data_IF_680979697566
#
_entry.id   IF_680979697566
#
_cell.length_a   1.000
_cell.length_b   1.000
_cell.length_c   1.000
_cell.angle_alpha   90.00
_cell.angle_beta   90.00
_cell.angle_gamma   90.00
#
_symmetry.space_group_name_H-M   'P 1'
#
loop_
_entity.id
_entity.type
_entity.pdbx_description
1 polymer ?
#
# COMPACT_ATOMS: atom_id res chain seq x y z
N UNK A 1 -2.95 -1.42 15.84
CA UNK A 1 -1.60 -0.94 16.29
C UNK A 1 -1.86 0.44 17.52
N UNK A 2 -1.62 0.68 18.18
CA UNK A 2 -1.59 1.37 19.00
C UNK A 2 -0.35 2.44 19.23
N UNK A 3 -0.10 3.94 19.11
CA UNK A 3 1.13 4.61 19.94
C UNK A 3 0.76 5.69 20.51
N UNK A 4 2.02 6.22 21.16
CA UNK A 4 1.73 7.32 21.84
C UNK A 4 3.16 8.29 21.41
N UNK A 5 3.41 9.45 21.03
CA UNK A 5 4.09 10.58 20.94
C UNK A 5 3.98 11.48 21.74
N UNK A 6 5.18 12.27 21.93
CA UNK A 6 4.88 13.47 22.45
C UNK A 6 6.20 14.30 21.70
N UNK A 7 5.95 15.80 21.93
CA UNK A 7 6.42 16.51 21.31
C UNK A 7 6.66 18.01 22.11
N UNK A 8 7.24 18.53 21.92
CA UNK A 8 7.81 19.67 22.91
C UNK A 8 7.90 21.05 22.41
N UNK A 9 7.93 21.93 22.16
CA UNK A 9 8.55 22.99 21.11
C UNK A 9 8.54 24.57 22.78
N UNK A 10 9.76 25.50 22.22
CA UNK A 10 9.67 26.40 23.29
C UNK A 10 10.22 27.70 22.25
N UNK A 11 9.60 28.64 22.24
CA UNK A 11 9.59 30.10 21.41
C UNK A 11 10.21 30.97 22.96
N UNK A 12 11.40 31.90 22.37
CA UNK A 12 11.19 33.20 22.99
C UNK A 12 10.28 34.14 22.36
N UNK A 13 9.52 34.64 23.39
CA UNK A 13 8.76 36.54 22.72
C UNK A 13 9.47 37.69 23.21
N UNK A 14 8.74 38.42 21.98
CA UNK A 14 9.35 39.38 21.39
C UNK A 14 8.32 40.92 21.07
N UNK A 15 8.52 41.38 21.01
CA UNK A 15 7.63 42.84 20.59
C UNK A 15 7.57 43.16 18.97
N UNK A 16 6.47 43.71 17.99
CA UNK A 16 6.29 43.77 16.72
C UNK A 16 5.81 42.60 16.49
N UNK A 17 5.88 41.04 16.94
CA UNK A 17 5.54 39.57 16.27
C UNK A 17 3.95 39.79 16.58
N UNK A 18 3.54 39.01 15.52
CA UNK A 18 2.03 38.62 15.80
C UNK A 18 2.35 37.25 17.04
N UNK A 19 1.32 37.09 17.70
CA UNK A 19 1.29 35.70 18.57
C UNK A 19 0.25 34.90 17.96
N UNK A 20 0.76 33.44 17.54
CA UNK A 20 0.07 32.83 16.89
C UNK A 20 0.04 30.82 17.59
N UNK A 21 -1.01 30.49 18.20
CA UNK A 21 -1.32 29.47 18.51
C UNK A 21 -2.30 28.80 17.98
N UNK A 22 -1.88 27.33 17.69
CA UNK A 22 -3.02 26.71 16.63
C UNK A 22 -2.89 26.96 15.69
N UNK A 23 -2.60 27.90 14.67
CA UNK A 23 -3.07 28.70 13.59
C UNK A 23 -3.93 30.09 14.08
N UNK A 24 -4.41 30.22 15.41
CA UNK A 24 -5.43 31.48 15.90
C UNK A 24 -4.12 32.39 16.03
N UNK A 25 -4.48 34.08 15.88
CA UNK A 25 -4.02 35.06 16.23
C UNK A 25 -4.68 35.71 17.64
N UNK A 26 -3.71 35.78 18.37
CA UNK A 26 -4.39 35.98 20.05
C UNK A 26 -4.17 37.48 19.97
N UNK A 27 -4.38 38.49 20.42
CA UNK A 27 -4.00 39.38 21.02
C UNK A 27 -3.12 39.84 21.81
N UNK A 28 -1.88 40.29 21.60
CA UNK A 28 -0.60 40.07 22.82
C UNK A 28 0.58 41.13 22.59
N UNK A 29 0.92 41.50 23.29
CA UNK A 29 1.91 42.71 23.39
C UNK A 29 3.25 41.94 22.60
N UNK A 30 3.95 40.52 22.73
CA UNK A 30 4.97 39.84 22.24
C UNK A 30 4.43 38.75 21.48
N UNK A 31 4.84 38.13 20.33
CA UNK A 31 4.69 37.17 19.56
C UNK A 31 5.73 36.21 19.39
N UNK A 32 5.79 35.20 19.23
CA UNK A 32 7.00 34.42 18.97
C UNK A 32 7.99 34.83 18.24
N UNK A 33 9.17 34.66 18.42
CA UNK A 33 10.45 34.71 17.98
C UNK A 33 10.94 33.24 16.82
N UNK A 34 10.92 32.71 15.55
CA UNK A 34 11.18 31.63 14.97
C UNK A 34 11.92 32.30 13.35
N UNK A 35 11.78 31.35 12.66
CA UNK A 35 12.47 31.10 11.11
C UNK A 35 11.03 30.94 10.60
N UNK A 36 10.24 30.18 10.88
CA UNK A 36 8.52 30.44 10.40
C UNK A 36 7.66 31.66 11.02
N UNK A 37 6.27 31.33 11.28
CA UNK A 37 5.26 32.42 11.74
C UNK A 37 5.38 31.37 13.29
N UNK A 38 6.26 30.96 13.47
CA UNK A 38 6.85 30.42 14.92
C UNK A 38 5.44 29.97 15.77
N UNK A 39 4.99 29.15 15.56
CA UNK A 39 3.67 28.41 16.48
C UNK A 39 4.10 27.51 17.18
N UNK A 40 3.96 27.64 18.77
CA UNK A 40 5.16 26.99 19.15
C UNK A 40 3.74 25.31 19.34
N UNK A 41 2.50 25.66 19.60
CA UNK A 41 1.22 24.87 19.22
C UNK A 41 1.84 23.98 18.14
N UNK A 42 1.39 24.42 17.19
CA UNK A 42 1.83 23.36 15.95
C UNK A 42 3.23 22.62 15.58
N UNK A 43 4.18 23.16 15.87
CA UNK A 43 5.01 22.53 16.49
C UNK A 43 5.46 21.27 17.35
N UNK A 44 4.94 21.87 18.23
CA UNK A 44 4.88 20.49 19.41
C UNK A 44 3.87 19.28 19.24
N UNK A 45 2.86 19.57 18.62
CA UNK A 45 1.81 18.39 17.99
C UNK A 45 2.43 18.00 16.90
N UNK A 46 2.93 18.62 16.07
CA UNK A 46 3.92 17.84 14.72
C UNK A 46 4.59 17.10 15.15
N UNK A 47 5.82 17.35 16.01
CA UNK A 47 6.55 15.75 16.70
C UNK A 47 6.11 15.43 17.01
N UNK A 48 4.47 15.17 18.19
CA UNK A 48 3.83 14.30 18.58
C UNK A 48 3.68 13.05 18.02
N UNK A 49 2.96 13.91 16.75
CA UNK A 49 2.44 12.83 15.48
C UNK A 49 3.56 12.55 14.71
N UNK A 50 4.15 12.49 14.55
CA UNK A 50 5.96 11.89 13.49
C UNK A 50 6.31 11.31 14.59
N UNK A 51 6.84 11.62 15.68
CA UNK A 51 7.62 10.80 16.83
C UNK A 51 6.56 9.45 16.98
N UNK A 52 5.33 9.17 17.29
CA UNK A 52 4.49 8.58 17.86
C UNK A 52 4.30 7.62 16.41
N UNK A 53 4.66 7.94 14.91
CA UNK A 53 4.45 7.37 14.13
C UNK A 53 5.74 6.31 13.85
N UNK A 54 6.51 7.26 14.07
CA UNK A 54 8.06 6.64 14.06
C UNK A 54 8.85 7.39 12.34
N UNK A 55 8.17 8.13 11.63
CA UNK A 55 8.47 8.46 10.15
C UNK A 55 9.53 9.78 10.32
N UNK A 56 9.41 10.30 11.29
CA UNK A 56 10.39 11.65 10.73
C UNK A 56 10.00 12.34 11.93
N UNK A 57 10.59 13.59 11.97
CA UNK A 57 10.84 14.90 13.18
C UNK A 57 10.21 16.02 12.84
N UNK A 58 10.22 17.30 12.93
CA UNK A 58 9.95 18.32 12.39
C UNK A 58 11.44 19.03 12.01
N UNK A 59 12.54 18.91 12.42
CA UNK A 59 13.48 19.53 11.82
C UNK A 59 14.33 19.04 10.75
N UNK A 60 14.06 17.31 10.54
CA UNK A 60 14.10 17.12 9.34
C UNK A 60 13.20 16.70 8.33
N UNK A 61 12.22 17.18 8.30
CA UNK A 61 11.33 17.41 7.03
C UNK A 61 11.49 18.71 6.97
N UNK A 62 11.78 19.60 7.76
CA UNK A 62 11.57 21.46 7.36
C UNK A 62 12.83 21.53 7.79
N UNK A 63 13.74 21.64 7.67
CA UNK A 63 15.37 21.90 7.91
C UNK A 63 15.36 23.60 8.10
N UNK A 64 15.62 24.33 8.90
CA UNK A 64 15.61 25.74 8.85
C UNK A 64 16.33 26.67 7.93
N UNK A 65 17.73 25.34 7.76
CA UNK A 65 18.42 25.69 6.50
C UNK A 65 18.01 26.08 5.64
N UNK A 66 16.91 25.50 5.01
CA UNK A 66 16.05 25.37 3.47
C UNK A 66 16.02 27.14 3.81
N UNK A 67 15.76 27.67 2.30
CA UNK A 67 15.00 28.82 2.61
C UNK A 67 14.32 28.69 1.95
N UNK A 68 13.01 27.45 1.66
CA UNK A 68 12.01 27.28 1.13
C UNK A 68 11.10 27.29 2.51
N UNK A 69 11.37 27.73 3.20
CA UNK A 69 10.24 27.34 4.67
C UNK A 69 10.93 28.33 5.56
N UNK A 70 11.43 29.44 4.69
CA UNK A 70 11.82 30.69 5.61
C UNK A 70 9.96 31.71 5.76
N UNK A 71 9.28 32.04 6.55
CA UNK A 71 8.19 32.74 7.09
C UNK A 71 7.02 32.05 6.16
N UNK A 72 7.37 30.56 6.69
CA UNK A 72 6.01 29.68 6.37
C UNK A 72 5.05 29.21 7.60
N UNK A 73 3.95 29.43 7.09
CA UNK A 73 2.33 28.79 8.27
C UNK A 73 2.78 27.48 8.84
N UNK A 74 3.11 27.76 9.58
CA UNK A 74 3.07 26.61 10.61
C UNK A 74 2.35 25.26 10.78
N UNK A 75 0.75 25.85 10.53
CA UNK A 75 -0.17 25.06 10.16
C UNK A 75 -0.17 24.25 8.72
N UNK A 76 0.39 24.53 7.91
CA UNK A 76 0.71 24.46 6.48
C UNK A 76 1.86 23.25 6.55
N UNK A 77 2.97 23.29 7.69
CA UNK A 77 3.76 22.12 7.93
C UNK A 77 3.45 21.52 8.87
N UNK A 78 2.45 21.26 9.92
CA UNK A 78 1.18 20.84 10.02
C UNK A 78 0.67 19.27 9.57
N UNK A 79 0.19 20.18 8.34
CA UNK A 79 -1.39 19.50 7.81
C UNK A 79 -0.13 18.86 6.84
N UNK A 80 0.79 19.07 6.42
CA UNK A 80 2.04 18.50 5.65
C UNK A 80 2.41 16.96 6.26
N UNK A 81 2.94 17.18 7.34
CA UNK A 81 3.44 16.37 7.78
C UNK A 81 2.69 15.06 8.26
N UNK A 82 0.84 15.83 8.65
CA UNK A 82 -0.14 14.70 9.27
C UNK A 82 -0.48 14.01 7.79
N UNK A 83 0.00 14.41 6.40
CA UNK A 83 -0.44 13.98 5.65
C UNK A 83 0.63 12.97 5.22
N UNK A 84 1.69 12.76 5.62
CA UNK A 84 2.77 11.99 5.66
C UNK A 84 2.29 10.87 6.88
N UNK A 85 1.69 10.84 7.82
CA UNK A 85 1.37 10.06 8.92
C UNK A 85 0.25 9.49 8.75
N UNK A 86 -1.20 9.92 7.74
CA UNK A 86 -1.71 9.62 7.54
C UNK A 86 -1.58 8.36 6.03
N UNK A 87 -1.00 9.15 5.23
CA UNK A 87 -0.20 8.04 4.37
C UNK A 87 0.86 6.75 4.80
N UNK A 88 0.79 6.69 6.20
CA UNK A 88 2.16 5.97 6.83
C UNK A 88 0.36 4.69 7.59
N UNK A 89 -0.51 4.90 7.17
CA UNK A 89 -1.86 4.28 7.53
C UNK A 89 -1.95 4.87 9.26
N UNK A 90 -1.54 5.70 9.41
CA UNK A 90 -1.91 6.12 11.06
C UNK A 90 -3.45 7.17 10.96
N UNK A 91 -4.14 7.29 11.97
CA UNK A 91 -5.57 8.12 12.44
C UNK A 91 -5.26 8.59 13.83
N UNK A 92 -5.10 9.91 14.15
CA UNK A 92 -4.67 10.58 15.31
C UNK A 92 -6.33 10.36 15.65
N UNK A 93 -6.08 9.45 17.28
CA UNK A 93 -7.56 9.32 18.22
C UNK A 93 -7.76 9.92 19.15
N UNK A 94 -6.42 11.07 20.08
CA UNK A 94 -6.99 12.03 20.60
C UNK A 94 -5.61 12.96 20.78
N UNK A 95 -5.68 13.96 21.41
CA UNK A 95 -4.46 15.04 20.71
C UNK A 95 -4.83 15.85 22.77
N UNK A 96 -3.63 15.86 23.52
CA UNK A 96 -3.74 16.64 24.79
C UNK A 96 -3.16 17.66 24.80
N UNK A 97 -2.68 18.84 25.04
CA UNK A 97 -1.24 19.90 24.49
C UNK A 97 -1.97 20.59 26.05
N UNK A 98 -0.55 20.94 26.45
CA UNK A 98 -0.80 22.05 27.61
C UNK A 98 0.40 23.04 26.78
N UNK A 99 -0.25 24.13 27.34
CA UNK A 99 0.82 26.01 26.77
C UNK A 99 0.98 26.16 28.12
N UNK A 100 2.42 26.86 28.28
CA UNK A 100 2.77 27.87 29.18
C UNK A 100 2.66 28.95 29.44
N UNK A 101 2.23 30.01 29.31
CA UNK A 101 2.53 31.22 29.14
C UNK A 101 1.81 32.26 29.95
N UNK A 102 2.41 33.32 30.54
CA UNK A 102 2.33 34.38 31.88
C UNK A 102 0.67 35.12 31.09
N UNK A 103 1.18 35.44 29.95
CA UNK A 103 0.05 36.41 28.90
C UNK A 103 0.68 35.76 27.60
N UNK A 104 -0.69 35.95 26.79
CA UNK A 104 -2.10 36.07 26.91
C UNK A 104 -2.53 34.82 27.67
N UNK A 105 -3.95 34.71 28.24
CA UNK A 105 -4.88 34.10 28.83
C UNK A 105 -5.39 32.89 27.77
N UNK A 106 -4.86 31.69 27.73
CA UNK A 106 -5.00 30.62 26.33
C UNK A 106 -7.20 30.09 26.69
N UNK A 107 -7.55 30.54 28.18
CA UNK A 107 -8.82 29.92 28.26
C UNK A 107 -9.89 30.41 27.83
N UNK A 108 -9.71 32.09 27.19
CA UNK A 108 -10.37 32.92 25.88
C UNK A 108 -10.34 32.17 24.57
N UNK A 109 -9.46 31.40 24.04
CA UNK A 109 -9.12 31.27 22.72
C UNK A 109 -9.23 29.89 22.66
N UNK A 110 -9.02 28.76 23.51
CA UNK A 110 -9.26 27.38 23.70
C UNK A 110 -10.10 26.83 22.39
N UNK A 111 -11.36 27.23 22.88
CA UNK A 111 -12.25 26.30 21.11
C UNK A 111 -11.57 26.87 19.84
N UNK A 112 -11.04 27.89 19.88
CA UNK A 112 -10.94 28.27 18.10
C UNK A 112 -9.41 27.64 17.96
N UNK A 113 -8.55 27.47 18.99
CA UNK A 113 -7.52 26.38 18.78
C UNK A 113 -7.70 25.23 18.89
N UNK A 114 -8.96 24.50 19.95
CA UNK A 114 -9.08 23.48 19.36
C UNK A 114 -9.70 23.00 17.69
N UNK A 115 -10.39 23.93 17.24
CA UNK A 115 -11.55 23.86 16.56
C UNK A 115 -10.30 23.95 15.18
N UNK A 116 -8.88 25.06 15.11
CA UNK A 116 -8.00 25.08 14.10
C UNK A 116 -7.33 23.92 14.00
N UNK A 117 -6.24 23.26 15.23
CA UNK A 117 -5.76 22.43 14.88
C UNK A 117 -6.66 21.24 14.76
N UNK A 118 -7.63 20.46 15.15
CA UNK A 118 -8.87 19.68 15.05
C UNK A 118 -8.94 19.55 13.41
N UNK A 119 -9.28 20.48 12.78
CA UNK A 119 -9.36 21.25 11.17
C UNK A 119 -8.00 20.52 10.18
N UNK A 120 -6.79 20.91 10.84
CA UNK A 120 -5.40 20.79 10.11
C UNK A 120 -5.54 19.20 10.54
N UNK A 121 -5.31 18.49 11.32
CA UNK A 121 -5.66 16.71 11.67
C UNK A 121 -6.55 16.14 11.31
N UNK A 122 -7.68 16.53 10.34
CA UNK A 122 -8.91 16.04 9.50
C UNK A 122 -9.57 15.28 10.77
N UNK A 123 -9.59 15.90 11.90
CA UNK A 123 -10.54 15.00 13.70
C UNK A 123 -11.52 15.91 13.88
N UNK A 124 -12.10 14.95 14.32
CA UNK A 124 -13.12 15.50 15.87
C UNK A 124 -12.51 16.65 16.73
N UNK A 125 -13.16 18.05 17.06
CA UNK A 125 -12.80 18.71 17.67
C UNK A 125 -12.23 18.25 19.23
N UNK A 126 -13.48 17.35 19.73
CA UNK A 126 -13.79 16.95 20.83
C UNK A 126 -12.64 15.65 21.09
N UNK A 127 -11.66 14.87 20.50
CA UNK A 127 -10.13 14.67 20.61
C UNK A 127 -9.12 15.39 20.72
N UNK A 128 -9.42 16.55 20.48
CA UNK A 128 -8.45 17.76 21.02
C UNK A 128 -8.55 18.91 21.99
N UNK A 129 -7.86 18.49 22.69
CA UNK A 129 -7.67 19.13 24.17
C UNK A 129 -6.20 20.22 24.23
N UNK A 130 -6.61 21.40 24.81
CA UNK A 130 -5.62 22.57 25.14
C UNK A 130 -5.27 23.20 26.45
N UNK A 131 -4.93 23.24 26.88
CA UNK A 131 -4.44 23.47 28.61
C UNK A 131 -4.01 24.58 28.58
N UNK A 132 -4.16 26.21 29.09
CA UNK A 132 -3.27 27.26 29.49
C UNK A 132 -2.98 26.78 31.06
N UNK A 133 -1.53 27.31 31.31
CA UNK A 133 -0.68 27.40 32.15
C UNK A 133 -0.03 28.46 32.41
N UNK A 134 0.17 29.06 33.51
CA UNK A 134 1.44 30.27 33.94
C UNK A 134 2.28 29.70 34.66
N UNK A 135 3.54 30.54 34.89
CA UNK A 135 4.63 29.64 35.18
C UNK A 135 4.40 30.69 37.00
N UNK A 136 3.72 31.43 37.22
CA UNK A 136 3.70 32.13 38.44
C UNK A 136 4.70 33.42 38.47
N UNK A 137 5.34 33.61 37.28
CA UNK A 137 6.52 34.87 37.85
C UNK A 137 7.59 33.98 38.02
N UNK A 138 8.01 32.58 38.04
CA UNK A 138 8.95 31.86 38.62
C UNK A 138 10.48 31.99 37.80
N UNK A 139 10.45 31.92 36.18
CA UNK A 139 11.61 31.74 35.47
C UNK A 139 11.11 32.39 34.10
N UNK A 140 11.77 32.36 32.92
CA UNK A 140 11.30 32.67 31.95
C UNK A 140 9.97 33.07 31.12
N UNK A 141 9.45 31.82 31.26
CA UNK A 141 7.88 31.64 31.01
C UNK A 141 6.96 32.26 31.82
N UNK A 142 7.51 32.37 33.46
CA UNK A 142 6.82 33.50 34.14
C UNK A 142 6.80 34.88 34.37
N UNK A 143 8.06 35.42 33.67
CA UNK A 143 8.13 36.78 33.43
C UNK A 143 7.79 36.96 31.73
N UNK A 144 6.78 36.43 31.04
CA UNK A 144 6.39 36.57 29.23
C UNK A 144 7.54 36.86 28.72
N UNK A 145 8.23 35.79 29.36
CA UNK A 145 9.95 36.10 27.95
C UNK A 145 10.10 34.90 27.33
N UNK A 146 8.79 33.88 27.53
CA UNK A 146 9.19 32.60 25.88
C UNK A 146 7.80 32.10 26.59
N UNK A 147 7.37 31.07 25.60
CA UNK A 147 6.24 30.18 25.77
C UNK A 147 6.37 28.87 25.37
N UNK A 148 5.79 28.07 26.07
CA UNK A 148 6.40 26.55 25.43
C UNK A 148 4.76 25.67 25.62
N UNK A 149 4.97 24.66 24.28
CA UNK A 149 3.85 23.80 24.14
C UNK A 149 4.47 22.50 24.82
N UNK A 150 3.60 21.27 25.30
CA UNK A 150 3.64 19.85 25.46
C UNK A 150 2.55 19.36 24.76
N UNK A 151 2.80 18.66 23.34
CA UNK A 151 1.72 17.88 22.88
C UNK A 151 1.54 16.53 23.30
N UNK A 152 0.38 15.45 23.34
CA UNK A 152 0.42 14.51 23.82
C UNK A 152 -0.11 13.56 23.03
N UNK A 153 -0.10 12.76 22.11
CA UNK A 153 -1.24 12.15 20.99
C UNK A 153 -0.98 10.51 20.80
N UNK A 154 -2.18 10.36 20.75
CA UNK A 154 -2.26 8.63 20.68
C UNK A 154 -2.83 8.04 19.34
N UNK A 155 -1.95 7.69 18.18
CA UNK A 155 -2.02 7.22 17.07
C UNK A 155 -2.46 5.78 17.28
N UNK A 156 -3.49 5.31 16.31
CA UNK A 156 -3.95 4.08 15.24
C UNK A 156 -3.37 3.62 14.13
N UNK A 157 -2.94 2.55 14.10
CA UNK A 157 -2.17 2.58 12.48
C UNK A 157 -3.51 1.44 12.29
N UNK A 158 -4.28 2.36 11.22
CA UNK A 158 -5.57 1.38 10.47
C UNK A 158 -5.17 0.51 9.00
N UNK A 159 -4.03 0.42 9.29
CA UNK A 159 -3.15 -0.33 7.98
C UNK A 159 -3.40 0.67 6.80
N UNK A 160 -2.99 0.12 5.33
CA UNK A 160 -3.33 1.22 3.94
C UNK A 160 -4.86 0.92 3.98
N UNK A 161 -4.83 2.40 3.30
CA UNK A 161 -6.58 2.70 2.97
C UNK A 161 -6.54 1.79 1.55
N UNK A 162 -7.39 0.40 1.93
CA UNK A 162 -7.46 -0.44 0.64
C UNK A 162 -8.29 0.15 0.20
N UNK A 163 -9.43 0.63 0.11
CA UNK A 163 -10.54 1.37 -0.52
C UNK A 163 -9.98 2.16 -1.81
N UNK A 164 -8.87 3.35 -0.86
CA UNK A 164 -8.69 4.08 -1.82
C UNK A 164 -7.81 3.22 -2.96
N UNK A 165 -6.51 2.18 -2.25
CA UNK A 165 -5.46 1.83 -3.48
C UNK A 165 -6.23 1.27 -4.32
N UNK A 166 -7.13 0.14 -3.98
CA UNK A 166 -8.04 -0.46 -5.03
C UNK A 166 -8.81 0.35 -6.26
N UNK A 167 -9.41 1.54 -5.66
CA UNK A 167 -10.18 2.78 -6.47
C UNK A 167 -9.14 3.28 -7.34
N UNK A 168 -7.57 3.08 -7.15
CA UNK A 168 -6.87 4.24 -7.80
C UNK A 168 -6.15 3.23 -8.81
N UNK A 169 -5.97 1.63 -8.71
CA UNK A 169 -5.57 0.82 -9.60
C UNK A 169 -6.62 0.88 -10.66
N UNK A 170 -7.99 0.25 -9.97
CA UNK A 170 -8.88 0.36 -11.05
C UNK A 170 -8.99 1.17 -12.04
N UNK A 171 -9.32 2.82 -11.79
CA UNK A 171 -9.15 3.92 -12.09
C UNK A 171 -8.08 3.74 -13.75
N UNK A 172 -6.60 3.28 -12.79
CA UNK A 172 -5.58 3.37 -13.81
C UNK A 172 -5.48 2.29 -14.86
N UNK A 173 -6.42 1.15 -14.53
CA UNK A 173 -6.42 0.02 -15.30
C UNK A 173 -7.36 0.57 -16.53
N UNK A 174 -8.65 0.80 -15.96
CA UNK A 174 -9.92 1.26 -16.83
C UNK A 174 -9.28 2.34 -17.82
N UNK A 175 -8.58 3.37 -17.33
CA UNK A 175 -7.76 4.50 -18.35
C UNK A 175 -6.41 4.20 -18.99
N UNK A 176 -6.22 2.91 -19.11
CA UNK A 176 -5.44 2.24 -20.42
C UNK A 176 -5.29 1.63 -20.92
N UNK A 177 -6.50 0.77 -20.70
CA UNK A 177 -7.86 -0.43 -21.56
C UNK A 177 -8.10 0.83 -22.83
N UNK A 178 -8.45 1.79 -22.53
CA UNK A 178 -8.82 2.67 -23.29
C UNK A 178 -8.22 3.35 -24.42
N UNK A 179 -6.52 3.46 -24.06
CA UNK A 179 -5.03 3.74 -24.55
C UNK A 179 -4.87 2.63 -25.85
N UNK A 180 -5.23 1.53 -25.64
CA UNK A 180 -5.01 0.40 -25.97
C UNK A 180 -5.80 0.05 -27.01
N UNK A 181 -7.04 0.18 -26.98
CA UNK A 181 -8.13 0.13 -27.89
C UNK A 181 -8.01 1.46 -29.10
N UNK A 182 -7.43 2.39 -28.43
CA UNK A 182 -7.86 3.76 -29.64
C UNK A 182 -6.17 3.90 -30.09
N UNK A 183 -5.22 3.14 -29.89
CA UNK A 183 -3.89 2.43 -30.49
C UNK A 183 -3.95 1.47 -31.28
N UNK A 184 -4.36 0.55 -31.22
CA UNK A 184 -4.72 -1.00 -31.96
C UNK A 184 -6.02 -0.46 -33.22
N UNK A 185 -6.89 0.44 -33.22
CA UNK A 185 -8.02 1.28 -34.24
C UNK A 185 -7.32 2.09 -35.17
N UNK A 186 -5.74 2.54 -34.94
CA UNK A 186 -5.08 3.03 -35.59
C UNK A 186 -3.77 2.18 -36.24
N UNK A 187 -4.06 1.19 -35.88
CA UNK A 187 -3.00 0.54 -36.39
C UNK A 187 -2.90 -0.38 -37.45
N UNK A 188 -4.65 -0.96 -37.65
CA UNK A 188 -4.55 -1.64 -38.63
C UNK A 188 -4.31 -2.68 -39.03
N UNK A 189 -4.07 -3.74 -38.23
CA UNK A 189 -3.81 -5.40 -38.43
C UNK A 189 -4.31 -6.10 -37.63
N UNK A 190 -4.52 -7.35 -38.18
CA UNK A 190 -5.82 -8.67 -37.38
C UNK A 190 -4.57 -9.18 -36.72
N UNK A 191 -4.32 -8.71 -35.29
CA UNK A 191 -3.29 -9.55 -34.17
C UNK A 191 -5.10 -9.96 -33.38
N UNK A 192 -4.96 -11.54 -33.50
CA UNK A 192 -6.02 -12.31 -32.58
C UNK A 192 -6.15 -11.62 -30.80
N UNK A 193 -7.30 -11.07 -30.71
CA UNK A 193 -7.89 -10.16 -29.55
C UNK A 193 -7.12 -11.50 -28.18
N UNK A 194 -6.55 -10.25 -27.92
CA UNK A 194 -5.11 -10.63 -26.89
C UNK A 194 -5.98 -10.05 -25.65
N UNK A 195 -6.67 -11.01 -24.68
CA UNK A 195 -7.09 -9.71 -23.31
C UNK A 195 -6.07 -10.15 -22.92
N UNK A 196 -6.29 -8.94 -22.36
CA UNK A 196 -5.23 -8.31 -21.26
C UNK A 196 -4.65 -8.79 -19.74
N UNK A 197 -5.42 -9.99 -20.07
CA UNK A 197 -5.42 -10.46 -18.57
C UNK A 197 -4.46 -11.57 -18.56
N UNK A 198 -3.59 -11.86 -17.37
CA UNK A 198 -2.39 -13.30 -17.06
C UNK A 198 -3.09 -13.82 -17.85
N UNK A 199 -2.20 -15.01 -18.10
CA UNK A 199 -2.47 -16.19 -18.83
C UNK A 199 -3.09 -17.27 -18.25
N UNK A 200 -3.21 -17.55 -16.90
CA UNK A 200 -4.03 -18.41 -16.47
C UNK A 200 -5.93 -18.13 -15.99
N UNK A 201 -5.92 -16.72 -15.56
CA UNK A 201 -6.90 -16.03 -15.64
C UNK A 201 -7.85 -15.71 -17.07
N UNK A 202 -7.05 -16.39 -18.23
CA UNK A 202 -7.87 -16.43 -19.48
C UNK A 202 -7.80 -17.21 -19.59
N UNK A 203 -6.96 -18.72 -19.01
CA UNK A 203 -7.60 -20.00 -19.17
C UNK A 203 -8.98 -20.00 -18.58
N UNK A 204 -8.95 -19.76 -17.25
CA UNK A 204 -10.10 -19.95 -16.26
C UNK A 204 -11.44 -19.15 -16.79
N UNK A 205 -11.45 -18.42 -17.73
CA UNK A 205 -12.63 -17.81 -18.09
C UNK A 205 -12.99 -18.83 -19.10
N UNK A 206 -11.94 -18.99 -20.40
CA UNK A 206 -12.14 -19.84 -21.50
C UNK A 206 -12.53 -21.62 -20.87
N UNK A 207 -12.79 -21.82 -20.06
CA UNK A 207 -12.89 -23.22 -19.60
C UNK A 207 -13.83 -22.90 -18.75
N UNK A 208 -14.61 -22.15 -18.37
CA UNK A 208 -15.67 -21.69 -17.29
C UNK A 208 -15.04 -22.52 -15.55
N UNK A 209 -14.15 -21.63 -15.56
CA UNK A 209 -13.50 -22.10 -14.19
C UNK A 209 -13.01 -23.35 -13.69
N UNK A 210 -12.79 -24.50 -14.90
CA UNK A 210 -12.55 -25.63 -14.92
C UNK A 210 -11.23 -26.10 -14.18
N UNK A 211 -11.26 -26.83 -13.00
CA UNK A 211 -10.33 -26.86 -12.14
C UNK A 211 -8.83 -27.26 -12.45
N UNK A 212 -8.79 -28.28 -13.60
CA UNK A 212 -7.54 -29.02 -14.21
C UNK A 212 -7.57 -28.58 -15.35
N UNK A 213 -8.25 -27.50 -15.99
CA UNK A 213 -7.54 -26.58 -17.16
C UNK A 213 -6.90 -25.60 -16.15
N UNK A 214 -7.38 -24.87 -15.30
CA UNK A 214 -6.28 -23.83 -14.16
C UNK A 214 -5.31 -24.63 -13.77
N UNK A 215 -5.33 -25.57 -13.30
CA UNK A 215 -4.33 -26.20 -12.71
C UNK A 215 -2.80 -26.46 -13.77
N UNK A 216 -3.79 -27.25 -15.27
CA UNK A 216 -2.68 -27.54 -16.26
C UNK A 216 -2.15 -25.91 -16.46
N UNK A 217 -2.50 -25.02 -16.82
CA UNK A 217 -2.08 -23.71 -17.32
C UNK A 217 -1.29 -23.03 -16.19
N UNK A 218 -1.56 -23.29 -14.48
CA UNK A 218 -0.95 -22.66 -13.41
C UNK A 218 0.67 -23.56 -13.59
N UNK A 219 0.38 -24.74 -13.51
CA UNK A 219 2.08 -25.21 -13.64
C UNK A 219 2.66 -25.30 -14.71
N UNK A 220 2.42 -24.89 -15.98
CA UNK A 220 2.65 -24.08 -17.42
C UNK A 220 3.58 -22.89 -17.38
N UNK A 221 2.26 -21.89 -16.53
CA UNK A 221 3.05 -20.60 -16.16
C UNK A 221 4.68 -20.68 -15.68
N UNK A 222 4.68 -21.71 -15.09
CA UNK A 222 6.30 -21.44 -14.15
C UNK A 222 7.40 -21.58 -14.62
N UNK A 223 7.80 -20.69 -14.63
CA UNK A 223 9.06 -19.60 -15.72
C UNK A 223 9.04 -19.49 -16.86
N UNK A 224 7.55 -19.43 -17.59
CA UNK A 224 7.00 -19.15 -18.66
C UNK A 224 6.16 -18.07 -19.47
N UNK A 225 7.22 -17.36 -20.03
CA UNK A 225 5.85 -15.98 -20.19
C UNK A 225 4.47 -15.97 -20.58
N UNK A 226 3.57 -15.06 -20.42
CA UNK A 226 1.97 -15.21 -20.26
C UNK A 226 1.63 -15.69 -21.91
N UNK A 227 1.79 -15.18 -23.42
CA UNK A 227 1.82 -15.44 -24.30
C UNK A 227 1.80 -16.77 -24.81
N UNK A 228 3.39 -17.43 -23.98
CA UNK A 228 3.41 -18.53 -24.25
C UNK A 228 3.16 -19.90 -23.07
N UNK A 229 2.45 -19.13 -22.17
CA UNK A 229 1.76 -20.36 -20.99
C UNK A 229 0.21 -20.25 -22.16
N UNK A 230 -0.35 -19.03 -22.41
CA UNK A 230 -1.67 -19.02 -22.78
C UNK A 230 -1.66 -19.83 -23.75
N UNK A 231 -0.70 -20.05 -25.18
CA UNK A 231 -0.89 -20.75 -26.26
C UNK A 231 -0.53 -22.30 -25.98
N UNK A 232 -0.04 -22.69 -25.45
CA UNK A 232 0.31 -24.12 -24.37
C UNK A 232 0.12 -24.58 -24.02
N UNK A 233 -0.88 -23.74 -23.16
CA UNK A 233 -2.30 -24.14 -22.16
C UNK A 233 -3.61 -24.98 -23.25
N UNK A 234 -4.01 -23.96 -24.35
CA UNK A 234 -4.57 -24.18 -25.41
C UNK A 234 -4.51 -25.44 -26.13
N UNK A 235 -2.98 -25.53 -26.48
CA UNK A 235 -2.87 -27.29 -27.13
C UNK A 235 -2.99 -28.19 -26.17
N UNK A 236 -2.44 -27.84 -24.91
CA UNK A 236 -2.52 -29.01 -24.35
C UNK A 236 -4.09 -29.31 -24.28
N UNK A 237 -5.21 -28.50 -23.80
CA UNK A 237 -6.69 -28.39 -22.87
C UNK A 237 -7.20 -28.84 -24.24
N UNK A 238 -6.94 -28.91 -25.60
CA UNK A 238 -7.85 -29.38 -26.83
C UNK A 238 -7.17 -30.92 -26.57
N UNK A 239 -6.40 -31.82 -26.02
CA UNK A 239 -6.09 -32.85 -26.37
C UNK A 239 -6.26 -33.95 -24.91
N UNK A 240 -5.85 -32.88 -23.84
CA UNK A 240 -5.73 -33.28 -22.69
C UNK A 240 -6.57 -32.96 -21.56
N UNK A 241 -8.02 -32.12 -22.22
CA UNK A 241 -9.08 -31.36 -21.26
C UNK A 241 -9.12 -32.43 -20.19
N UNK A 242 -9.27 -33.62 -19.72
CA UNK A 242 -9.02 -34.31 -18.58
C UNK A 242 -7.82 -35.05 -18.09
N UNK A 243 -7.29 -35.53 -17.10
CA UNK A 243 -6.60 -36.13 -16.46
C UNK A 243 -6.37 -37.47 -17.13
N UNK A 244 -7.49 -38.45 -17.62
CA UNK A 244 -7.19 -39.60 -18.17
C UNK A 244 -7.15 -38.90 -19.49
N UNK A 245 -7.94 -38.08 -20.12
CA UNK A 245 -7.11 -37.53 -21.66
C UNK A 245 -6.15 -37.46 -21.68
N UNK A 246 -5.31 -36.42 -20.91
CA UNK A 246 -4.17 -36.10 -20.99
C UNK A 246 -2.82 -36.89 -20.76
N UNK A 247 -2.89 -38.20 -19.68
CA UNK A 247 -2.69 -39.40 -19.81
C UNK A 247 -1.96 -40.33 -20.55
N UNK A 248 -3.31 -40.42 -21.72
CA UNK A 248 -3.20 -40.84 -22.64
C UNK A 248 -2.75 -40.07 -24.29
N UNK A 249 -2.55 -39.27 -23.86
CA UNK A 249 -0.85 -38.31 -24.84
C UNK A 249 0.55 -39.15 -24.96
N UNK A 250 0.85 -39.20 -26.00
CA UNK A 250 2.33 -39.61 -26.14
C UNK A 250 3.38 -39.20 -25.39
N UNK A 251 4.27 -39.35 -24.48
CA UNK A 251 5.37 -38.24 -24.28
C UNK A 251 5.71 -37.20 -24.78
N UNK A 252 6.66 -37.37 -26.39
CA UNK A 252 6.96 -36.37 -27.38
C UNK A 252 5.80 -36.38 -27.80
N UNK A 253 5.06 -36.35 -28.28
CA UNK A 253 3.37 -35.47 -28.30
C UNK A 253 3.12 -34.28 -27.55
N UNK A 254 3.21 -35.18 -26.29
CA UNK A 254 2.45 -33.12 -24.98
C UNK A 254 3.73 -32.60 -25.05
N UNK A 255 5.41 -33.18 -25.19
CA UNK A 255 6.42 -32.77 -25.12
C UNK A 255 6.71 -30.92 -26.05
N UNK A 256 6.30 -31.79 -27.39
CA UNK A 256 5.44 -30.93 -28.42
C UNK A 256 4.82 -30.02 -28.72
N UNK A 257 3.50 -29.90 -27.96
CA UNK A 257 2.10 -29.43 -27.47
C UNK A 257 3.10 -28.20 -26.46
N UNK A 258 4.04 -28.61 -25.59
CA UNK A 258 4.46 -27.24 -24.62
C UNK A 258 5.21 -26.52 -24.74
N UNK A 259 6.08 -26.84 -25.64
CA UNK A 259 7.23 -26.41 -26.66
C UNK A 259 6.39 -25.11 -27.09
N UNK A 260 7.43 -23.63 -27.09
CA UNK A 260 8.16 -23.31 -26.49
C UNK A 260 7.85 -23.00 -24.96
N UNK A 261 7.14 -23.55 -24.46
CA UNK A 261 7.74 -23.51 -22.84
C UNK A 261 8.57 -23.44 -22.40
N UNK A 262 9.57 -22.68 -21.43
CA UNK A 262 10.77 -22.72 -20.96
C UNK A 262 10.41 -24.43 -19.97
N UNK A 263 11.26 -25.61 -19.75
CA UNK A 263 11.40 -26.76 -19.18
C UNK A 263 10.30 -27.72 -19.63
N UNK A 264 9.88 -27.23 -20.96
CA UNK A 264 8.70 -28.75 -21.33
C UNK A 264 8.87 -29.64 -21.17
N UNK A 265 9.84 -30.29 -21.29
CA UNK A 265 9.85 -32.13 -21.17
C UNK A 265 9.96 -32.02 -19.28
N UNK A 266 10.33 -31.20 -18.46
CA UNK A 266 9.81 -31.66 -16.76
C UNK A 266 8.63 -31.69 -16.64
N UNK A 267 8.14 -30.39 -17.25
CA UNK A 267 6.34 -30.11 -17.23
C UNK A 267 5.82 -31.07 -17.77
N UNK A 268 5.87 -31.37 -19.10
CA UNK A 268 5.50 -32.95 -19.64
C UNK A 268 5.00 -34.19 -18.78
N UNK A 269 6.23 -34.42 -17.74
CA UNK A 269 6.07 -35.84 -16.91
C UNK A 269 5.22 -34.72 -15.63
N UNK A 270 5.75 -33.62 -15.11
CA UNK A 270 5.23 -33.77 -13.94
C UNK A 270 3.46 -33.62 -14.15
N UNK A 271 2.96 -32.90 -15.06
CA UNK A 271 1.42 -33.10 -15.43
C UNK A 271 0.85 -34.30 -15.99
N UNK A 272 1.99 -35.39 -16.09
CA UNK A 272 1.42 -37.07 -16.11
C UNK A 272 1.28 -37.16 -14.57
N UNK A 273 2.34 -37.47 -14.05
CA UNK A 273 2.41 -37.30 -12.39
C UNK A 273 1.19 -36.95 -11.78
N UNK A 274 0.97 -35.83 -12.14
CA UNK A 274 -0.12 -35.08 -11.17
C UNK A 274 -1.23 -35.61 -11.82
N UNK A 275 -1.89 -36.04 -13.30
CA UNK A 275 -2.65 -36.68 -13.51
C UNK A 275 -3.05 -38.28 -12.72
N UNK A 276 -1.60 -38.37 -13.00
CA UNK A 276 -2.05 -40.54 -12.28
C UNK A 276 -2.61 -40.07 -10.74
N UNK A 277 -1.80 -39.21 -9.80
CA UNK A 277 -2.08 -39.03 -8.30
C UNK A 277 -3.51 -38.76 -8.43
N UNK A 278 -4.08 -37.49 -9.65
CA UNK A 278 -5.59 -37.23 -9.46
C UNK A 278 -6.67 -37.83 -9.54
N UNK A 279 -6.22 -39.39 -10.53
CA UNK A 279 -7.05 -40.46 -10.88
C UNK A 279 -6.97 -41.01 -9.78
N UNK A 280 -5.59 -41.62 -9.23
CA UNK A 280 -5.21 -42.68 -7.68
C UNK A 280 -6.07 -42.40 -6.52
N UNK A 281 -5.80 -40.68 -6.49
CA UNK A 281 -6.47 -40.67 -4.80
C UNK A 281 -7.26 -39.25 -5.05
N UNK A 282 -8.00 -39.05 -5.96
CA UNK A 282 -9.07 -37.44 -5.91
C UNK A 282 -9.99 -37.90 -7.10
N UNK A 283 -10.43 -38.95 -7.30
CA UNK A 283 -11.20 -39.62 -8.46
C UNK A 283 -10.87 -39.02 -10.09
N UNK A 284 -9.87 -38.37 -9.91
CA UNK A 284 -9.68 -37.44 -11.57
C UNK A 284 -9.35 -36.06 -11.25
N UNK A 285 -10.45 -35.73 -10.02
CA UNK A 285 -10.71 -34.02 -9.56
C UNK A 285 -9.52 -33.62 -9.32
N UNK A 286 -9.59 -32.24 -9.16
CA UNK A 286 -8.69 -31.78 -8.08
C UNK A 286 -8.82 -30.82 -7.12
N UNK A 287 -7.72 -31.28 -6.04
CA UNK A 287 -8.54 -31.16 -4.72
C UNK A 287 -8.93 -29.76 -4.82
N UNK A 288 -9.59 -28.76 -3.55
CA UNK A 288 -9.90 -27.77 -3.40
C UNK A 288 -9.49 -27.55 -2.16
N UNK A 289 -8.52 -28.12 -1.24
CA UNK A 289 -8.16 -28.19 -0.34
C UNK A 289 -6.69 -27.82 0.09
N UNK A 290 -6.08 -26.83 0.19
CA UNK A 290 -4.74 -26.29 0.16
C UNK A 290 -3.45 -27.59 0.50
N UNK A 291 -3.39 -28.29 1.61
CA UNK A 291 -2.93 -29.34 2.09
C UNK A 291 -2.94 -30.72 0.65
N UNK A 292 -3.97 -30.62 0.28
CA UNK A 292 -4.16 -31.72 -0.59
C UNK A 292 -3.24 -31.00 -2.31
N UNK A 293 -3.69 -29.84 -2.21
CA UNK A 293 -3.00 -29.49 -3.44
C UNK A 293 -1.26 -29.12 -3.40
N UNK A 294 -1.00 -29.14 -2.04
CA UNK A 294 0.70 -29.00 -2.02
C UNK A 294 1.18 -30.31 -2.09
N UNK A 295 0.02 -31.40 -1.84
CA UNK A 295 0.56 -32.54 -1.96
C UNK A 295 1.32 -32.81 -3.33
N UNK A 296 0.77 -32.52 -4.87
CA UNK A 296 1.09 -32.54 -6.05
C UNK A 296 2.40 -31.63 -6.35
N UNK A 297 3.11 -33.00 -7.48
CA UNK A 297 4.41 -32.48 -7.43
C UNK A 297 4.58 -30.81 -8.23
N UNK A 298 5.40 -30.00 -8.32
CA UNK A 298 5.22 -28.88 -8.99
C UNK A 298 4.72 -27.70 -8.13
N UNK A 299 3.27 -28.07 -7.23
CA UNK A 299 2.65 -27.25 -6.66
C UNK A 299 3.20 -26.65 -5.27
N UNK A 300 3.68 -25.47 -5.48
CA UNK A 300 3.62 -24.11 -4.51
C UNK A 300 2.49 -23.78 -3.99
N UNK A 301 2.47 -22.76 -2.67
CA UNK A 301 1.66 -22.42 -2.32
C UNK A 301 0.82 -21.07 -3.35
N UNK A 302 2.34 -20.89 -3.90
CA UNK A 302 1.32 -19.23 -4.94
C UNK A 302 0.21 -20.59 -5.85
N UNK A 303 0.92 -21.56 -6.65
CA UNK A 303 -0.07 -22.46 -7.55
C UNK A 303 -1.19 -22.99 -6.52
N UNK A 304 -0.98 -23.32 -5.54
CA UNK A 304 -2.46 -23.75 -4.69
C UNK A 304 -3.68 -22.60 -4.85
N UNK A 305 -3.20 -21.32 -3.69
CA UNK A 305 -3.80 -20.56 -4.25
C UNK A 305 -4.18 -19.48 -5.06
N UNK A 306 -3.94 -19.85 -6.47
CA UNK A 306 -4.22 -19.76 -7.55
C UNK A 306 -5.41 -20.33 -8.31
N UNK A 307 -5.30 -21.84 -8.13
CA UNK A 307 -6.57 -22.73 -8.33
C UNK A 307 -7.73 -22.54 -7.41
N UNK A 308 -7.37 -22.33 -5.95
CA UNK A 308 -8.45 -21.83 -5.26
C UNK A 308 -9.32 -20.82 -5.97
N UNK A 309 -8.67 -19.96 -5.73
CA UNK A 309 -9.15 -18.81 -5.91
C UNK A 309 -10.08 -18.41 -7.90
N UNK A 310 -9.29 -19.16 -8.92
CA UNK A 310 -9.72 -19.03 -10.29
C UNK A 310 -10.13 -19.50 -10.38
N UNK A 311 -10.31 -21.33 -10.08
CA UNK A 311 -11.27 -22.02 -10.44
C UNK A 311 -12.28 -22.77 -9.14
N UNK A 312 -12.10 -22.29 -8.03
CA UNK A 312 -13.20 -22.53 -6.84
C UNK A 312 -14.05 -21.65 -6.17
N UNK A 313 -13.29 -20.58 -7.09
CA UNK A 313 -14.01 -18.95 -6.11
C UNK A 313 -13.62 -18.94 -4.93
N UNK A 314 -12.40 -19.66 -4.30
CA UNK A 314 -12.32 -19.29 -2.64
C UNK A 314 -11.51 -18.17 -2.38
N UNK A 315 -11.62 -17.60 -1.24
CA UNK A 315 -10.72 -16.22 -1.28
C UNK A 315 -9.28 -16.93 -0.37
N UNK A 316 -8.76 -16.77 -1.44
CA UNK A 316 -7.23 -17.00 -1.48
C UNK A 316 -6.44 -16.02 -2.32
N UNK A 317 -5.13 -15.60 -1.36
CA UNK A 317 -4.29 -14.50 -1.70
C UNK A 317 -2.88 -15.13 -2.92
N UNK A 318 -2.80 -14.60 -4.03
CA UNK A 318 -2.16 -15.23 -4.84
C UNK A 318 -0.76 -14.28 -4.61
N UNK A 319 -0.11 -14.50 -3.98
CA UNK A 319 1.11 -13.72 -4.02
C UNK A 319 2.61 -14.30 -4.77
N UNK A 320 3.06 -13.15 -5.80
CA UNK A 320 3.94 -13.52 -6.58
C UNK A 320 4.73 -12.65 -6.20
N UNK A 321 6.05 -12.31 -7.19
CA UNK A 321 7.01 -11.35 -7.44
C UNK A 321 6.91 -10.30 -7.39
N UNK A 322 5.88 -9.64 -8.43
CA UNK A 322 5.16 -8.92 -8.44
C UNK A 322 3.91 -8.05 -6.87
N UNK A 323 3.58 -8.83 -6.02
CA UNK A 323 2.51 -8.52 -5.05
C UNK A 323 3.77 -8.40 -4.13
N UNK A 324 4.33 -9.45 -4.13
CA UNK A 324 5.71 -9.27 -2.79
C UNK A 324 6.27 -7.81 -2.72
N UNK A 325 6.69 -7.90 -4.11
CA UNK A 325 7.68 -6.58 -4.19
C UNK A 325 6.95 -4.90 -4.08
N UNK A 326 6.01 -4.97 -4.59
CA UNK A 326 5.13 -4.01 -4.81
C UNK A 326 4.70 -3.55 -3.32
N UNK A 327 3.82 -4.64 -2.42
CA UNK A 327 3.40 -4.66 -1.12
C UNK A 327 4.77 -4.41 -0.15
N UNK A 328 5.80 -4.58 -0.40
CA UNK A 328 6.90 -4.47 0.60
C UNK A 328 7.52 -2.97 0.13
N UNK A 329 7.76 -2.44 -1.25
CA UNK A 329 8.07 -1.20 -1.30
C UNK A 329 7.09 0.09 -1.34
N UNK A 330 5.42 -0.21 -1.43
CA UNK A 330 4.81 0.97 -0.64
C UNK A 330 4.46 0.52 0.51
N UNK A 331 4.96 -0.32 1.22
CA UNK A 331 5.24 0.06 2.83
C UNK A 331 3.40 -0.73 3.30
N UNK A 332 3.25 -1.10 2.90
CA UNK A 332 2.11 -1.99 3.23
C UNK A 332 2.26 -3.58 3.92
N UNK A 333 2.92 -3.86 3.65
CA UNK A 333 3.70 -5.08 4.81
C UNK A 333 5.62 -5.01 4.52
N UNK A 334 6.05 -5.77 5.92
CA UNK A 334 7.39 -5.66 6.04
C UNK A 334 7.62 -7.08 5.72
N UNK A 335 8.26 -7.72 5.25
CA UNK A 335 8.37 -9.23 5.04
C UNK A 335 9.64 -9.75 4.11
N UNK A 336 10.03 -11.22 4.17
CA UNK A 336 11.17 -11.14 3.55
C UNK A 336 10.96 -12.02 2.24
N UNK A 337 9.88 -12.69 2.24
CA UNK A 337 9.48 -14.12 1.21
C UNK A 337 7.87 -13.76 0.97
N UNK A 338 7.40 -14.30 -0.17
CA UNK A 338 5.92 -14.69 -0.09
C UNK A 338 5.08 -14.92 0.83
N UNK A 339 5.34 -15.86 1.20
CA UNK A 339 4.90 -16.65 2.72
C UNK A 339 4.40 -15.81 3.58
N UNK A 340 5.70 -15.06 4.22
CA UNK A 340 5.48 -13.81 4.53
C UNK A 340 4.18 -12.73 4.41
N UNK A 341 4.98 -12.23 3.80
CA UNK A 341 3.92 -11.85 2.55
C UNK A 341 1.88 -12.05 2.77
N UNK A 342 1.86 -13.18 1.90
CA UNK A 342 0.57 -13.72 2.12
C UNK A 342 0.11 -13.73 3.53
N UNK A 343 0.90 -13.88 4.47
CA UNK A 343 0.15 -14.55 5.66
C UNK A 343 -0.16 -12.91 6.27
N UNK A 344 1.21 -11.64 6.39
CA UNK A 344 0.75 -10.25 6.55
C UNK A 344 -0.42 -9.89 5.43
N UNK A 345 -0.67 -10.07 4.61
CA UNK A 345 -2.04 -9.88 3.56
C UNK A 345 -3.20 -10.33 4.42
N UNK A 346 -3.16 -11.50 4.56
CA UNK A 346 -4.14 -12.11 5.11
C UNK A 346 -4.73 -11.40 6.46
N UNK A 347 -4.12 -10.85 7.28
CA UNK A 347 -4.39 -10.01 8.64
C UNK A 347 -4.77 -8.41 8.53
N UNK A 348 -4.28 -8.02 7.26
CA UNK A 348 -4.48 -6.78 7.11
C UNK A 348 -5.68 -6.14 6.10
N UNK A 349 -5.54 -7.28 4.79
CA UNK A 349 -6.43 -6.89 3.37
C UNK A 349 -7.23 -7.50 3.52
N UNK A 350 -8.27 -6.21 3.22
CA UNK A 350 -10.28 -6.98 3.31
C UNK A 350 -10.29 -7.93 2.82
N UNK A 351 -11.18 -9.22 2.83
CA UNK A 351 -11.72 -10.19 2.37
C UNK A 351 -11.88 -10.21 0.94
N UNK A 352 -12.82 -9.28 0.42
CA UNK A 352 -13.49 -8.59 -0.59
C UNK A 352 -12.14 -7.99 -1.79
N UNK A 353 -11.16 -8.18 -1.21
CA UNK A 353 -9.94 -7.59 -2.20
C UNK A 353 -8.94 -8.85 -2.49
N UNK A 354 -9.56 -9.88 -1.83
CA UNK A 354 -8.04 -11.06 -1.74
C UNK A 354 -7.95 -11.72 -3.85
N UNK A 355 -8.86 -11.79 -3.81
CA UNK A 355 -8.91 -12.94 -5.50
C UNK A 355 -8.42 -11.76 -6.14
N UNK A 356 -8.71 -10.36 -5.69
CA UNK A 356 -8.21 -9.33 -6.99
C UNK A 356 -6.63 -8.85 -7.22
N UNK A 357 -6.25 -8.90 -5.92
CA UNK A 357 -5.01 -7.96 -5.16
C UNK A 357 -3.72 -8.65 -6.55
N UNK A 358 -3.98 -10.13 -6.50
CA UNK A 358 -2.97 -10.49 -7.81
C UNK A 358 -2.84 -9.75 -9.21
N UNK A 359 -3.83 -10.26 -9.43
CA UNK A 359 -4.15 -9.49 -11.15
C UNK A 359 -4.11 -8.13 -11.14
N UNK A 360 -4.49 -7.08 -10.26
CA UNK A 360 -4.32 -5.57 -10.53
C UNK A 360 -3.17 -5.62 -10.30
N UNK A 361 -1.91 -6.52 -9.06
CA UNK A 361 -0.43 -5.82 -8.89
C UNK A 361 0.80 -6.43 -9.90
N UNK A 362 0.01 -7.42 -10.50
CA UNK A 362 0.80 -8.21 -11.62
C UNK A 362 0.82 -7.08 -12.64
N UNK A 363 -0.51 -6.28 -12.73
CA UNK A 363 -0.28 -5.60 -14.27
C UNK A 363 0.13 -3.82 -14.39
N UNK A 364 -0.39 -3.59 -12.61
CA UNK A 364 0.79 -2.38 -12.50
C UNK A 364 2.16 -2.57 -12.12
N UNK A 365 2.56 -3.70 -12.13
CA UNK A 365 4.11 -4.19 -11.71
C UNK A 365 4.94 -4.59 -13.07
N UNK A 366 4.10 -4.97 -13.83
CA UNK A 366 4.84 -4.46 -15.38
C UNK A 366 4.94 -3.71 -16.24
N UNK A 367 4.01 -2.76 -15.94
CA UNK A 367 3.62 -1.27 -16.68
C UNK A 367 4.23 -0.16 -15.82
N UNK A 368 4.15 -0.30 -14.41
CA UNK A 368 4.30 1.15 -13.79
C UNK A 368 5.81 0.64 -12.50
N UNK A 369 5.52 0.00 -11.52
CA UNK A 369 6.04 -0.65 -10.31
C UNK A 369 7.05 -1.57 -11.02
N UNK A 370 7.73 -1.49 -11.82
CA UNK A 370 8.65 -2.04 -12.95
C UNK A 370 9.99 -2.46 -11.47
N UNK A 371 10.86 -3.49 -11.56
CA UNK A 371 11.55 -3.80 -10.69
C UNK A 371 12.87 -3.25 -10.51
N UNK A 372 13.42 -2.37 -11.50
CA UNK A 372 14.05 -1.38 -11.56
C UNK A 372 13.71 0.02 -12.28
N UNK A 373 13.73 0.64 -11.52
CA UNK A 373 13.51 2.25 -12.14
C UNK A 373 11.90 2.67 -12.28
N UNK A 374 11.24 2.16 -11.27
CA UNK A 374 9.50 2.25 -11.19
C UNK A 374 9.60 3.82 -12.07
N UNK A 375 8.24 3.58 -12.41
CA UNK A 375 7.86 5.19 -12.90
C UNK A 375 7.29 5.76 -12.06
N UNK A 376 7.67 6.16 -10.80
CA UNK A 376 6.82 7.16 -9.73
C UNK A 376 6.05 8.42 -10.16
N UNK A 377 6.89 9.34 -11.19
CA UNK A 377 5.92 10.18 -11.43
C UNK A 377 4.42 10.41 -11.87
N UNK A 378 4.11 9.25 -12.54
CA UNK A 378 3.07 8.62 -13.12
C UNK A 378 2.47 7.90 -12.31
N UNK A 379 2.81 7.83 -11.37
CA UNK A 379 2.35 6.10 -10.27
C UNK A 379 0.71 6.52 -9.81
N UNK A 380 -0.25 6.26 -10.40
CA UNK A 380 -1.54 5.87 -9.45
C UNK A 380 -1.69 5.72 -8.14
N UNK A 381 -0.40 5.15 -7.54
CA UNK A 381 -0.16 4.69 -5.97
C UNK A 381 0.78 5.73 -5.47
N UNK A 382 1.28 6.70 -5.84
CA UNK A 382 2.34 7.70 -5.20
C UNK A 382 1.63 8.26 -3.89
N UNK A 383 0.84 8.36 -3.36
CA UNK A 383 0.04 8.82 -1.97
C UNK A 383 0.26 7.69 -1.69
N UNK A 384 -0.14 6.62 -1.56
CA UNK A 384 -0.14 5.31 -0.82
C UNK A 384 1.32 4.52 -0.74
N UNK A 385 2.28 5.73 -1.19
CA UNK A 385 3.31 4.39 -1.53
C UNK A 385 4.47 5.04 -0.44
N UNK A 386 5.25 4.33 0.15
CA UNK A 386 6.23 4.96 1.19
C UNK A 386 7.64 5.01 0.52
N UNK A 387 7.40 3.97 -0.75
CA UNK A 387 8.79 3.66 -1.56
C UNK A 387 9.48 3.29 -0.97
N UNK A 388 9.91 2.61 -0.18
CA UNK A 388 10.66 1.70 0.90
C UNK A 388 11.97 1.16 -0.30
N UNK A 389 13.03 1.15 -0.61
CA UNK A 389 14.49 0.67 -1.08
C UNK A 389 13.77 1.24 -2.42
N UNK A 390 13.39 2.22 -2.96
CA UNK A 390 13.66 2.86 -4.26
C UNK A 390 14.59 3.64 -3.89
N UNK A 391 15.63 3.91 -4.56
CA UNK A 391 16.50 4.84 -4.78
C UNK A 391 16.77 5.62 -6.09
N UNK A 392 15.92 4.69 -7.42
CA UNK A 392 15.95 5.56 -8.29
C UNK A 392 14.48 5.21 -8.98
N UNK A 393 13.86 6.17 -9.70
CA UNK A 393 12.89 6.54 -10.13
C UNK A 393 12.49 7.54 -11.27
N UNK A 394 11.66 6.97 -12.05
CA UNK A 394 11.35 8.14 -13.13
C UNK A 394 10.00 8.46 -12.97
#
# INVERSE_FOLDING_TARGET
>A
MIRIGMGRDLHRLVEGRPFLLGGVRIPAEKGELGHSDADVLAHAVTDAILGASGLADIGSLFPPSDPTWKDADSMDLLRRAFDLVRRGGWRVINLDCVVTCEQPKILNHREAIRASVAAALTMEKEAVFVKGKTNEGLDSLGKGEAVEALAVCLLENQGPDWPGIFRALETWKASTAAKTVVQSLQAGEDEPEGTDDPSVSAVALERDRDPWAVLVSTIISLRTKDEVTLAASRRVLERGSTPQALLQIPDETLEGLLFPAGFYRTKARTLKTIGTILLERYQGRVPDQMDALLALPGVGRKTANLVLAEAYDQDAICVDTHVHRICNRAGWVATKNAEETEQALRSRLPVEYWKRINYLLVLYGQRVCRPQSPHCSVCPLFGFCQRVGVQRSR
#
